data_IF_667143494449
#
_entry.id   IF_667143494449
#
_cell.length_a   1.000
_cell.length_b   1.000
_cell.length_c   1.000
_cell.angle_alpha   90.00
_cell.angle_beta   90.00
_cell.angle_gamma   90.00
#
_symmetry.space_group_name_H-M   'P 1'
#
loop_
_entity.id
_entity.type
_entity.pdbx_description
1 polymer ?
#
# COMPACT_ATOMS: atom_id res chain seq x y z
N UNK A 1 -3.10 -2.88 -21.26
CA UNK A 1 -2.92 -1.33 -19.97
C UNK A 1 -4.14 -0.23 -20.26
N UNK A 2 -4.56 0.36 -21.78
CA UNK A 2 -5.51 1.16 -21.85
C UNK A 2 -6.47 0.56 -21.16
N UNK A 3 -7.71 -0.64 -21.24
CA UNK A 3 -8.37 -0.86 -20.95
C UNK A 3 -8.42 -0.84 -19.14
N UNK A 4 -7.06 -1.46 -18.95
CA UNK A 4 -7.17 -1.60 -17.40
C UNK A 4 -7.35 -0.11 -16.15
N UNK A 5 -6.61 1.01 -17.27
CA UNK A 5 -6.75 2.59 -16.68
C UNK A 5 -7.94 2.61 -16.83
N UNK A 6 -8.54 2.73 -17.92
CA UNK A 6 -10.20 3.30 -18.16
C UNK A 6 -11.18 2.72 -17.19
N UNK A 7 -11.12 1.41 -16.18
CA UNK A 7 -11.79 1.00 -15.18
C UNK A 7 -11.36 1.56 -14.13
N UNK A 8 -10.17 1.80 -14.06
CA UNK A 8 -9.69 2.17 -12.37
C UNK A 8 -9.93 3.86 -12.57
N UNK A 9 -9.96 4.44 -13.52
CA UNK A 9 -10.76 5.78 -13.56
C UNK A 9 -11.80 6.13 -13.57
N UNK A 10 -12.63 5.20 -14.00
CA UNK A 10 -13.90 4.57 -13.71
C UNK A 10 -14.52 4.26 -12.13
N UNK A 11 -15.51 4.93 -11.42
CA UNK A 11 -15.73 4.36 -10.25
C UNK A 11 -15.67 3.09 -10.39
N UNK A 12 -15.44 3.06 -8.87
CA UNK A 12 -15.59 3.57 -7.58
C UNK A 12 -13.65 3.84 -7.25
N UNK A 13 -13.74 5.21 -6.75
CA UNK A 13 -12.06 5.50 -6.46
C UNK A 13 -12.47 5.09 -5.08
N UNK A 14 -10.95 4.55 -4.77
CA UNK A 14 -10.41 3.91 -3.37
C UNK A 14 -10.73 5.08 -2.65
N UNK A 15 -11.11 4.85 -1.42
CA UNK A 15 -11.76 6.10 -0.67
C UNK A 15 -11.13 5.80 0.79
N UNK A 16 -10.52 7.08 1.50
CA UNK A 16 -9.50 7.17 2.38
C UNK A 16 -10.10 6.29 3.87
N UNK A 17 -11.31 6.16 3.77
CA UNK A 17 -11.87 5.72 5.31
C UNK A 17 -11.66 3.51 4.71
N UNK A 18 -11.55 3.66 3.66
CA UNK A 18 -11.50 1.93 3.54
C UNK A 18 -9.77 1.59 3.67
N UNK A 19 -9.03 2.60 3.13
CA UNK A 19 -7.25 2.46 3.74
C UNK A 19 -7.12 2.27 5.38
N UNK A 20 -7.72 3.07 5.80
CA UNK A 20 -7.78 2.85 7.57
C UNK A 20 -8.25 1.45 8.16
N UNK A 21 -9.61 1.44 7.47
CA UNK A 21 -9.85 -0.31 7.55
C UNK A 21 -8.60 -1.42 7.14
N UNK A 22 -8.46 -1.17 6.05
CA UNK A 22 -7.09 -2.31 5.71
C UNK A 22 -6.32 -2.43 6.70
N UNK A 23 -5.54 -0.66 6.97
CA UNK A 23 -4.38 -0.80 7.96
C UNK A 23 -4.82 -1.63 9.26
N UNK A 24 -5.90 -1.50 9.82
CA UNK A 24 -6.62 -1.82 10.78
C UNK A 24 -7.07 -3.21 10.80
N UNK A 25 -7.19 -3.69 9.88
CA UNK A 25 -7.23 -5.14 9.53
C UNK A 25 -6.51 -5.95 9.28
N UNK A 26 -5.26 -5.53 8.72
CA UNK A 26 -3.45 -5.81 8.73
C UNK A 26 -3.23 -6.08 10.28
N UNK A 27 -3.31 -4.90 11.47
CA UNK A 27 -3.05 -5.24 12.13
C UNK A 27 -3.32 -5.92 13.39
N UNK A 28 -4.54 -6.09 13.13
CA UNK A 28 -5.07 -7.17 13.92
C UNK A 28 -5.12 -8.64 13.40
N UNK A 29 -5.11 -9.05 12.07
CA UNK A 29 -4.42 -10.36 11.82
C UNK A 29 -2.87 -10.61 12.24
N UNK A 30 -1.81 -9.67 12.35
CA UNK A 30 -0.66 -10.03 12.86
C UNK A 30 -0.38 -9.10 13.28
N UNK A 31 -0.19 -9.55 14.60
CA UNK A 31 0.10 -8.77 15.96
C UNK A 31 1.34 -8.10 15.87
N UNK A 32 2.45 -8.71 15.17
CA UNK A 32 4.23 -8.27 14.83
C UNK A 32 3.72 -7.16 13.86
N UNK A 33 3.04 -7.13 12.82
CA UNK A 33 2.67 -6.04 12.10
C UNK A 33 1.88 -4.76 12.70
N UNK A 34 1.08 -5.33 13.73
CA UNK A 34 0.55 -3.83 14.73
C UNK A 34 1.47 -3.68 15.88
N UNK A 35 2.27 -4.36 16.20
CA UNK A 35 3.29 -3.69 17.49
C UNK A 35 4.24 -2.65 16.72
N UNK A 36 4.57 -3.01 15.14
CA UNK A 36 5.41 -2.35 14.42
C UNK A 36 4.56 -0.98 13.68
N UNK A 37 3.37 -1.05 13.30
CA UNK A 37 2.68 0.06 12.85
C UNK A 37 1.90 1.08 13.87
N UNK A 38 1.48 0.22 15.10
CA UNK A 38 1.50 1.04 16.33
C UNK A 38 2.23 2.08 17.29
N UNK A 39 3.12 1.11 16.99
CA UNK A 39 4.55 1.54 17.82
C UNK A 39 4.47 1.94 19.39
N UNK A 40 4.05 0.26 19.70
CA UNK A 40 4.28 0.20 21.62
C UNK A 40 4.86 1.23 22.24
N UNK A 41 6.15 1.71 21.28
CA UNK A 41 7.42 2.09 22.02
C UNK A 41 6.88 3.40 21.61
N UNK A 42 6.03 4.24 21.25
CA UNK A 42 5.74 5.82 21.10
C UNK A 42 4.36 5.99 21.59
N UNK A 43 3.30 5.30 21.32
CA UNK A 43 1.62 5.39 21.84
C UNK A 43 0.99 4.52 22.90
N UNK A 44 1.22 5.18 23.80
CA UNK A 44 1.04 4.50 25.59
C UNK A 44 -0.83 4.31 25.31
N UNK A 45 -1.99 4.82 24.55
CA UNK A 45 -3.09 4.67 24.41
C UNK A 45 -3.66 4.34 23.17
N UNK A 46 -4.91 3.91 23.25
CA UNK A 46 -5.49 3.75 22.02
C UNK A 46 -5.83 4.42 21.46
N UNK A 47 -5.96 6.24 21.52
CA UNK A 47 -6.14 7.00 20.82
C UNK A 47 -5.18 7.67 20.20
N UNK A 48 -3.56 7.25 20.62
CA UNK A 48 -2.63 7.63 20.13
C UNK A 48 -2.69 6.75 18.88
N UNK A 49 -2.62 5.43 19.24
CA UNK A 49 -2.41 3.92 18.09
C UNK A 49 -3.23 4.37 16.70
N UNK A 50 -4.54 4.99 17.60
CA UNK A 50 -5.63 5.16 16.15
C UNK A 50 -5.39 6.29 15.39
N UNK A 51 -4.72 7.05 15.99
CA UNK A 51 -3.81 8.39 15.29
C UNK A 51 -2.98 8.34 14.42
N UNK A 52 -2.17 7.30 14.78
CA UNK A 52 -0.64 6.79 14.35
C UNK A 52 -1.43 6.19 13.06
N UNK A 53 -2.16 4.79 12.97
CA UNK A 53 -2.77 4.32 12.27
C UNK A 53 -3.49 5.61 10.60
N UNK A 54 -4.23 6.87 11.21
CA UNK A 54 -4.69 7.06 10.31
C UNK A 54 -3.70 8.12 9.77
N UNK A 55 -2.53 8.71 10.25
CA UNK A 55 -1.45 8.88 9.18
C UNK A 55 -1.09 8.46 8.47
N UNK A 56 -0.88 7.17 8.79
CA UNK A 56 -0.13 6.49 7.68
C UNK A 56 -1.33 5.78 6.54
N UNK A 57 -2.34 5.66 7.04
CA UNK A 57 -3.94 5.36 6.10
C UNK A 57 -3.73 6.87 5.35
N UNK A 58 -3.48 8.25 5.44
CA UNK A 58 -3.46 9.27 4.87
C UNK A 58 -2.17 9.33 3.81
N UNK A 59 -1.25 9.01 4.34
CA UNK A 59 0.29 9.07 3.66
C UNK A 59 -0.19 8.13 2.24
N UNK A 60 -0.68 7.02 2.75
CA UNK A 60 -1.23 5.74 1.96
C UNK A 60 -1.89 6.17 0.66
N UNK A 61 -2.82 6.95 1.29
CA UNK A 61 -4.39 7.48 0.02
C UNK A 61 -3.38 8.64 -0.46
N UNK A 62 -2.46 9.65 -0.12
CA UNK A 62 -2.35 10.29 -0.85
C UNK A 62 -1.39 9.91 -2.19
N UNK A 63 -0.49 8.75 -1.69
CA UNK A 63 -0.03 7.96 -2.65
C UNK A 63 -0.80 6.98 -3.53
N UNK A 64 -1.88 6.84 -3.27
CA UNK A 64 -2.79 6.25 -4.22
C UNK A 64 -3.02 7.27 -5.18
N UNK A 65 -3.57 8.24 -4.48
CA UNK A 65 -4.22 9.55 -5.19
C UNK A 65 -3.11 10.11 -6.26
N UNK A 66 -2.19 9.71 -6.15
CA UNK A 66 -0.27 10.50 -6.74
C UNK A 66 -0.80 9.73 -8.30
N UNK A 67 -0.59 8.09 -7.91
CA UNK A 67 -0.58 7.40 -8.77
C UNK A 67 -1.58 6.78 -10.22
N UNK A 68 -2.50 7.62 -9.48
CA UNK A 68 -4.41 7.71 -9.91
C UNK A 68 -4.40 9.01 -11.32
N UNK A 69 -3.37 9.72 -10.87
CA UNK A 69 -3.55 11.10 -11.43
C UNK A 69 -2.99 10.86 -12.91
N UNK A 70 -3.94 10.98 -14.19
CA UNK A 70 -4.03 10.64 -15.36
C UNK A 70 -2.73 10.65 -16.19
N UNK A 71 -1.61 11.54 -15.83
CA UNK A 71 -0.32 11.89 -16.36
C UNK A 71 0.13 10.44 -15.89
N UNK A 72 0.47 10.19 -14.65
CA UNK A 72 1.16 8.90 -13.92
C UNK A 72 0.28 8.06 -14.56
N UNK A 73 -0.87 7.59 -14.22
CA UNK A 73 -1.55 6.27 -14.31
C UNK A 73 -1.71 5.76 -15.86
N UNK A 74 -1.54 6.70 -16.61
CA UNK A 74 -1.52 6.25 -18.37
C UNK A 74 -0.15 6.03 -18.82
N UNK A 75 1.26 6.76 -17.53
CA UNK A 75 2.54 6.25 -18.19
C UNK A 75 3.06 5.50 -17.24
N UNK A 76 3.08 3.95 -17.53
CA UNK A 76 3.21 2.83 -17.04
C UNK A 76 4.84 3.24 -16.52
N UNK A 77 5.54 3.50 -17.26
CA UNK A 77 7.04 4.20 -16.68
C UNK A 77 7.25 4.50 -15.62
N UNK A 78 5.98 5.69 -15.13
CA UNK A 78 6.01 6.70 -13.66
C UNK A 78 5.70 5.90 -13.04
N UNK A 79 4.44 5.40 -13.22
CA UNK A 79 4.22 4.62 -12.19
C UNK A 79 4.72 3.67 -11.86
N UNK A 80 5.54 2.73 -12.09
CA UNK A 80 6.75 1.62 -11.70
C UNK A 80 7.28 2.83 -11.59
N UNK A 81 7.94 3.54 -11.44
CA UNK A 81 9.35 4.63 -11.11
C UNK A 81 8.53 5.05 -9.52
N UNK A 82 7.65 5.77 -9.56
CA UNK A 82 6.71 5.84 -8.15
C UNK A 82 6.70 5.08 -6.91
N UNK A 83 6.31 3.64 -7.34
CA UNK A 83 6.49 2.68 -6.39
C UNK A 83 7.47 1.77 -6.72
N UNK A 84 8.70 2.22 -7.29
CA UNK A 84 9.61 1.37 -6.68
C UNK A 84 10.54 2.67 -6.24
N UNK A 85 10.39 3.87 -5.87
CA UNK A 85 11.14 5.13 -5.18
C UNK A 85 10.10 4.74 -3.82
N UNK A 86 9.18 4.49 -3.39
CA UNK A 86 8.02 4.16 -2.17
C UNK A 86 9.27 3.14 -1.72
N UNK A 87 9.41 2.14 -2.58
CA UNK A 87 10.04 0.88 -2.09
C UNK A 87 11.67 1.06 -1.35
N UNK A 88 12.25 2.09 -2.31
CA UNK A 88 13.25 1.89 -1.47
C UNK A 88 13.33 3.09 -0.20
N UNK A 89 12.48 3.67 -0.59
CA UNK A 89 12.40 4.22 0.84
C UNK A 89 12.13 3.21 1.97
N UNK A 90 11.18 2.10 2.12
CA UNK A 90 11.29 1.45 2.85
C UNK A 90 12.38 0.56 3.43
N UNK A 91 13.02 0.50 2.28
CA UNK A 91 14.23 -0.28 2.72
C UNK A 91 15.18 0.44 3.74
N UNK A 92 14.90 2.19 3.90
CA UNK A 92 15.37 2.62 5.48
C UNK A 92 15.11 2.46 6.91
N UNK A 93 14.21 1.67 6.72
CA UNK A 93 13.27 1.04 7.77
C UNK A 93 14.04 -0.36 8.10
N UNK A 94 14.46 -0.56 7.23
CA UNK A 94 15.10 -2.27 7.37
C UNK A 94 15.69 -2.57 8.68
N UNK A 95 16.61 -1.65 9.27
CA UNK A 95 17.08 -1.67 11.12
C UNK A 95 16.10 -1.38 11.36
N UNK A 96 14.64 -1.01 11.43
CA UNK A 96 13.67 -0.98 12.83
C UNK A 96 12.77 -2.73 12.41
N UNK A 97 12.99 -3.10 11.60
CA UNK A 97 12.43 -4.50 12.00
C UNK A 97 11.53 -4.47 10.33
N UNK A 98 11.37 -3.86 9.81
CA UNK A 98 10.50 -4.09 8.44
C UNK A 98 10.39 -5.48 7.42
N UNK A 99 9.71 -6.16 7.45
CA UNK A 99 9.75 -7.69 6.69
C UNK A 99 9.31 -7.40 5.59
N UNK A 100 9.13 -8.16 4.29
CA UNK A 100 8.57 -8.19 3.37
C UNK A 100 7.08 -8.53 3.26
N UNK A 101 6.64 -9.83 4.55
CA UNK A 101 5.49 -10.46 4.53
C UNK A 101 4.53 -9.15 4.47
N UNK A 102 5.08 -7.93 5.37
CA UNK A 102 4.03 -7.00 5.96
C UNK A 102 3.21 -6.22 4.53
N UNK A 103 4.26 -6.80 3.21
CA UNK A 103 3.49 -5.93 2.28
C UNK A 103 2.41 -7.40 1.47
N UNK A 104 2.45 -8.32 2.08
CA UNK A 104 1.82 -9.61 1.22
C UNK A 104 0.28 -9.13 2.23
N UNK A 105 0.50 -9.01 3.42
CA UNK A 105 -0.58 -9.25 4.47
C UNK A 105 -1.43 -8.00 3.95
N UNK A 106 -0.39 -6.35 3.82
CA UNK A 106 -1.18 -5.40 2.91
C UNK A 106 -1.90 -6.04 1.70
N UNK A 107 -1.44 -6.51 0.94
CA UNK A 107 -2.06 -7.17 -0.08
C UNK A 107 -3.34 -7.89 -0.07
N UNK A 108 -3.25 -9.01 1.05
CA UNK A 108 -4.54 -9.43 0.99
C UNK A 108 -5.65 -8.96 1.97
N UNK A 109 -4.80 -7.56 2.68
CA UNK A 109 -6.40 -7.12 3.93
C UNK A 109 -6.95 -6.13 2.27
N UNK A 110 -6.07 -5.44 1.60
CA UNK A 110 -6.09 -4.56 0.29
C UNK A 110 -7.62 -5.23 -0.42
N UNK A 111 -7.15 -6.61 -1.00
CA UNK A 111 -8.29 -7.28 -1.93
C UNK A 111 -9.50 -7.74 -1.37
N UNK A 112 -9.19 -8.28 0.29
CA UNK A 112 -10.31 -8.66 1.01
C UNK A 112 -11.44 -7.23 1.37
N UNK A 113 -10.60 -5.92 1.24
CA UNK A 113 -11.74 -4.70 1.42
C UNK A 113 -12.58 -4.49 -0.20
N UNK A 114 -11.21 -4.33 -0.92
CA UNK A 114 -12.42 -4.80 -2.34
C UNK A 114 -13.29 -6.04 -2.51
N UNK A 115 -13.25 -6.93 -2.44
CA UNK A 115 -14.39 -7.83 -2.36
C UNK A 115 -15.58 -7.59 -1.28
N UNK A 116 -15.25 -7.05 -0.52
CA UNK A 116 -16.33 -6.22 0.39
C UNK A 116 -17.12 -5.65 0.09
N UNK A 117 -16.75 -4.86 -1.00
CA UNK A 117 -17.53 -3.74 -2.01
C UNK A 117 -18.45 -4.23 -2.90
N UNK A 118 -19.35 -4.43 -2.39
CA UNK A 118 -20.61 -4.42 -3.14
C UNK A 118 -20.85 -3.72 -4.17
N UNK A 119 -19.97 -2.75 -4.66
CA UNK A 119 -20.41 -1.66 -5.39
C UNK A 119 -19.31 -2.27 -6.81
N UNK A 120 -18.26 -2.78 -6.80
CA UNK A 120 -17.26 -3.04 -8.27
C UNK A 120 -18.10 -4.29 -8.86
N UNK A 121 -17.80 -3.86 -10.09
CA UNK A 121 -18.18 -5.36 -11.02
C UNK A 121 -16.76 -6.01 -10.97
N UNK A 122 -16.83 -7.51 -10.90
CA UNK A 122 -16.30 -8.11 -11.19
C UNK A 122 -14.89 -7.71 -12.05
N UNK A 123 -15.10 -7.03 -13.64
CA UNK A 123 -13.90 -6.63 -14.31
C UNK A 123 -13.29 -5.64 -13.27
N UNK A 124 -13.76 -4.32 -12.53
CA UNK A 124 -13.65 -3.60 -12.02
C UNK A 124 -12.49 -4.34 -10.90
N UNK A 125 -13.00 -5.34 -9.99
CA UNK A 125 -12.22 -5.61 -9.41
C UNK A 125 -11.15 -6.24 -9.29
N UNK A 126 -10.94 -6.89 -10.72
CA UNK A 126 -9.82 -7.53 -11.55
C UNK A 126 -8.80 -6.41 -11.19
N UNK A 127 -9.44 -5.44 -12.21
CA UNK A 127 -8.72 -4.49 -12.16
C UNK A 127 -7.58 -3.76 -11.33
N UNK A 128 -8.61 -3.54 -9.96
CA UNK A 128 -8.02 -3.59 -8.82
C UNK A 128 -6.60 -4.35 -8.46
N UNK A 129 -7.15 -5.42 -8.12
CA UNK A 129 -6.65 -6.71 -7.74
C UNK A 129 -5.06 -6.16 -8.45
N UNK A 130 -5.56 -6.17 -10.31
CA UNK A 130 -4.07 -5.79 -11.05
C UNK A 130 -2.97 -4.80 -10.46
N UNK A 131 -4.01 -3.52 -10.24
CA UNK A 131 -3.22 -2.41 -10.13
C UNK A 131 -2.38 -2.86 -8.61
N UNK A 132 -2.82 -3.16 -7.48
CA UNK A 132 -2.26 -3.17 -6.31
C UNK A 132 -0.94 -4.77 -6.24
N UNK A 133 -1.03 -5.71 -6.98
CA UNK A 133 -0.21 -6.20 -7.45
C UNK A 133 1.04 -5.54 -8.10
N UNK A 134 1.25 -4.66 -9.00
CA UNK A 134 1.46 -3.82 -9.66
C UNK A 134 2.70 -3.22 -9.11
N UNK A 135 1.62 -2.16 -7.66
CA UNK A 135 2.73 -1.04 -6.46
C UNK A 135 3.47 -2.49 -6.24
N UNK A 136 3.09 -3.85 -5.71
CA UNK A 136 3.66 -4.08 -4.65
C UNK A 136 4.68 -5.01 -5.35
N UNK A 137 4.80 -5.29 -6.66
CA UNK A 137 5.92 -5.88 -7.12
C UNK A 137 6.96 -4.96 -7.65
N UNK A 138 6.89 -4.10 -7.99
CA UNK A 138 7.41 -2.82 -7.84
C UNK A 138 7.94 -1.92 -7.20
N UNK A 139 7.11 -2.03 -5.70
CA UNK A 139 7.93 -1.03 -4.56
C UNK A 139 8.90 -2.76 -4.12
N UNK A 140 8.87 -4.09 -4.09
CA UNK A 140 9.36 -5.21 -4.05
C UNK A 140 11.02 -4.74 -4.79
N UNK A 141 11.00 -4.70 -5.79
CA UNK A 141 12.32 -4.20 -7.19
C UNK A 141 12.91 -3.22 -6.27
N UNK A 142 12.48 -2.13 -5.71
CA UNK A 142 12.98 -1.08 -4.96
C UNK A 142 14.10 -1.20 -3.68
N UNK A 143 12.68 -1.94 -2.88
CA UNK A 143 13.34 -2.31 -1.93
C UNK A 143 14.58 -3.59 -1.88
N UNK A 144 14.84 -4.50 -2.46
CA UNK A 144 15.98 -5.50 -2.72
C UNK A 144 17.53 -4.78 -3.09
N UNK A 145 17.08 -3.66 -4.65
CA UNK A 145 17.53 -2.99 -5.07
C UNK A 145 18.63 -1.81 -3.59
N UNK A 146 17.43 -1.25 -2.96
CA UNK A 146 18.28 -0.94 -1.98
C UNK A 146 18.77 -1.11 -0.62
N UNK A 147 18.50 -2.24 -0.93
CA UNK A 147 19.04 -3.44 0.50
C UNK A 147 20.23 -4.07 0.22
N UNK A 148 20.68 -4.05 -1.34
CA UNK A 148 21.93 -5.03 -2.06
C UNK A 148 22.85 -3.74 -1.75
N UNK A 149 22.36 -2.70 -2.34
CA UNK A 149 23.28 -1.59 -2.16
C UNK A 149 23.59 -0.88 -0.80
N UNK A 150 23.15 -1.06 0.38
CA UNK A 150 23.50 -0.90 1.73
C UNK A 150 24.45 -2.27 2.12
N UNK A 151 24.09 -3.50 1.78
CA UNK A 151 25.52 -4.51 2.37
C UNK A 151 26.44 -4.26 1.82
N UNK A 152 26.41 -3.91 0.21
CA UNK A 152 27.67 -3.06 -0.55
C UNK A 152 28.74 -2.59 0.11
N UNK A 153 27.91 -1.52 0.92
CA UNK A 153 29.13 -0.25 1.69
C UNK A 153 29.15 -1.06 2.60
#
# INVERSE_FOLDING_TARGET
MGALFARITGRPRLQFARLKTVLRNVCEKDEAVGSILKLDKHASGDDEKDFILMQIAEQMYNFVQMIMQDEILHNISELRCACYCLGKQHAAYTVQSFKVVYWDEFTLAMIEELENTNRLSNEDLRAWQTLVHLIVENMLRGYDHAKKTQIER
#
